data_IF_392265147137
#
_entry.id   IF_392265147137
#
_cell.length_a   1.000
_cell.length_b   1.000
_cell.length_c   1.000
_cell.angle_alpha   90.00
_cell.angle_beta   90.00
_cell.angle_gamma   90.00
#
_symmetry.space_group_name_H-M   'P 1'
#
loop_
_entity.id
_entity.type
_entity.pdbx_description
1 polymer ?
#
# COMPACT_ATOMS: atom_id res chain seq x y z
N UNK A 1 12.13 5.30 -2.58
CA UNK A 1 10.62 4.87 -2.14
C UNK A 1 9.73 5.38 -2.95
N UNK A 2 8.70 5.31 -3.33
CA UNK A 2 7.25 5.73 -3.67
C UNK A 2 6.22 5.24 -2.93
N UNK A 3 5.43 5.91 -2.12
CA UNK A 3 4.26 5.73 -1.74
C UNK A 3 3.01 6.63 -2.91
N UNK A 4 2.11 6.12 -3.38
CA UNK A 4 1.14 6.83 -4.19
C UNK A 4 -0.54 6.53 -3.39
N UNK A 5 -1.23 7.66 -3.83
CA UNK A 5 -2.17 7.39 -3.41
C UNK A 5 -3.14 6.28 -4.09
N UNK A 6 -4.29 5.59 -3.11
CA UNK A 6 -4.30 4.16 -3.59
C UNK A 6 -5.69 4.88 -4.46
N UNK A 7 -6.00 3.87 -5.75
CA UNK A 7 -6.87 3.96 -6.81
C UNK A 7 -8.35 2.94 -6.72
N UNK A 8 -8.40 2.13 -5.87
CA UNK A 8 -9.47 0.75 -5.42
C UNK A 8 -10.27 1.69 -4.84
N UNK A 9 -11.30 1.60 -5.26
CA UNK A 9 -12.72 2.05 -4.81
C UNK A 9 -13.11 1.83 -3.53
N UNK A 10 -13.62 3.00 -2.82
CA UNK A 10 -13.13 2.49 -1.03
C UNK A 10 -12.15 2.28 -0.47
N UNK A 11 -10.95 1.85 -0.84
CA UNK A 11 -9.71 2.01 0.00
C UNK A 11 -9.13 3.15 0.52
N UNK A 12 -9.02 3.27 2.10
CA UNK A 12 -8.76 4.37 2.80
C UNK A 12 -7.98 4.19 3.65
N UNK A 13 -7.02 2.70 3.97
CA UNK A 13 -5.76 2.34 3.75
C UNK A 13 -4.48 3.06 2.85
N UNK A 14 -3.25 3.35 3.69
CA UNK A 14 -2.00 3.68 3.09
C UNK A 14 -0.98 2.50 3.32
N UNK A 15 -0.21 2.47 2.29
CA UNK A 15 1.11 1.50 2.16
C UNK A 15 1.77 2.10 3.23
N UNK A 16 2.60 3.10 3.75
CA UNK A 16 3.17 3.48 4.53
C UNK A 16 2.75 5.17 5.47
N UNK A 17 2.89 4.84 6.63
CA UNK A 17 2.07 5.70 8.27
C UNK A 17 3.23 6.98 7.96
N UNK A 18 3.20 8.00 8.55
CA UNK A 18 4.29 8.92 8.77
C UNK A 18 5.21 8.22 9.83
N UNK A 19 4.85 7.22 10.78
CA UNK A 19 6.09 6.67 11.21
C UNK A 19 6.95 5.49 10.63
N UNK A 20 5.69 4.84 9.74
CA UNK A 20 7.00 3.96 8.64
C UNK A 20 7.77 4.63 7.85
N UNK A 21 7.42 6.12 7.22
CA UNK A 21 8.21 7.22 6.64
C UNK A 21 9.47 7.18 7.47
N UNK A 22 9.46 7.26 8.84
CA UNK A 22 10.68 8.12 9.69
C UNK A 22 11.02 7.03 9.66
N UNK A 23 10.77 5.59 9.93
CA UNK A 23 11.64 4.27 10.05
C UNK A 23 12.58 4.05 8.86
N UNK A 24 11.86 4.45 7.24
CA UNK A 24 12.50 3.88 6.06
C UNK A 24 13.31 5.56 6.13
N UNK A 25 12.92 6.80 5.90
CA UNK A 25 14.15 6.98 6.40
C UNK A 25 15.43 7.46 7.49
N UNK A 26 15.36 6.85 8.33
CA UNK A 26 16.52 6.46 9.31
C UNK A 26 17.39 5.15 8.70
N UNK A 27 16.93 4.65 7.78
CA UNK A 27 18.01 3.83 7.31
C UNK A 27 18.22 4.18 5.80
N UNK A 28 18.15 5.31 5.92
CA UNK A 28 18.53 5.78 4.35
C UNK A 28 18.04 5.94 3.42
N UNK A 29 16.66 5.24 3.38
CA UNK A 29 16.07 5.94 2.05
C UNK A 29 15.33 7.17 1.91
N UNK A 30 14.88 7.98 1.04
CA UNK A 30 14.20 8.64 0.24
C UNK A 30 12.95 8.08 0.18
N UNK A 31 12.43 8.74 0.83
CA UNK A 31 10.85 8.60 0.44
C UNK A 31 9.80 9.45 0.26
N UNK A 32 9.61 9.57 -1.10
CA UNK A 32 8.02 10.27 -1.87
C UNK A 32 6.69 9.65 -1.29
N UNK A 33 6.13 10.66 -0.85
CA UNK A 33 4.66 10.25 -0.74
C UNK A 33 3.92 11.13 -1.65
N UNK A 34 2.71 10.33 -2.27
CA UNK A 34 1.81 11.59 -2.96
C UNK A 34 0.88 12.36 -2.40
N UNK A 35 0.92 13.96 -2.40
CA UNK A 35 -0.08 14.38 -1.73
C UNK A 35 -1.76 14.19 -1.45
N UNK A 36 -2.15 13.96 -0.09
CA UNK A 36 -3.51 13.09 -0.14
C UNK A 36 -3.16 11.98 0.18
N UNK A 37 -2.34 10.85 0.39
CA UNK A 37 -2.65 9.84 0.07
C UNK A 37 -2.66 9.19 1.31
N UNK A 38 -2.08 9.81 2.66
CA UNK A 38 -2.54 9.10 3.96
C UNK A 38 -4.34 9.68 4.32
N UNK A 39 -4.60 10.76 3.71
CA UNK A 39 -5.77 11.47 4.40
C UNK A 39 -7.08 10.86 4.47
N UNK A 40 -7.31 9.74 3.96
CA UNK A 40 -8.22 8.82 4.13
C UNK A 40 -8.56 7.36 5.65
N UNK A 41 -6.60 7.56 5.91
CA UNK A 41 -6.11 6.72 7.43
C UNK A 41 -6.07 8.05 7.96
N UNK A 42 -6.37 9.49 8.07
CA UNK A 42 -6.71 10.15 9.38
C UNK A 42 -4.79 11.01 9.77
N UNK A 43 -3.96 10.80 7.91
CA UNK A 43 -2.80 11.09 8.17
C UNK A 43 -2.71 12.64 6.80
N UNK A 44 -2.57 13.53 7.52
CA UNK A 44 -2.27 14.91 6.73
C UNK A 44 -0.94 14.83 5.99
N UNK A 45 -0.69 15.68 4.90
CA UNK A 45 0.62 16.05 4.16
C UNK A 45 2.16 16.61 5.14
N UNK A 46 1.23 17.36 5.67
CA UNK A 46 1.88 17.57 7.29
C UNK A 46 3.07 16.36 7.94
N UNK A 47 1.88 15.41 8.55
CA UNK A 47 2.66 14.51 9.13
C UNK A 47 3.50 13.72 8.47
N UNK A 48 3.39 13.33 7.19
CA UNK A 48 4.29 13.07 6.08
C UNK A 48 5.59 14.09 5.95
N UNK A 49 5.95 15.11 5.88
CA UNK A 49 6.93 16.45 5.75
C UNK A 49 7.87 16.08 7.15
N UNK A 50 7.19 15.97 8.01
CA UNK A 50 7.41 16.02 9.71
C UNK A 50 8.29 14.46 9.76
N UNK A 51 7.69 13.52 9.11
CA UNK A 51 8.64 12.67 9.08
C UNK A 51 9.61 12.37 8.51
N UNK A 52 9.81 13.05 7.63
CA UNK A 52 10.88 13.26 6.39
C UNK A 52 10.54 13.08 4.76
N UNK A 53 9.64 12.73 4.50
CA UNK A 53 8.88 12.49 2.99
C UNK A 53 8.93 13.73 2.32
N UNK A 54 9.46 13.39 0.95
CA UNK A 54 9.39 13.97 -0.23
C UNK A 54 7.95 14.03 -0.47
N UNK A 55 6.69 15.22 -0.25
CA UNK A 55 5.78 15.37 -0.65
C UNK A 55 5.74 15.97 -2.33
N UNK A 56 5.01 15.18 -3.30
CA UNK A 56 4.81 14.97 -5.02
C UNK A 56 3.28 15.17 -5.51
N UNK A 57 3.03 15.59 -6.09
CA UNK A 57 1.82 15.64 -6.76
C UNK A 57 1.59 14.59 -7.64
N UNK A 58 0.42 13.74 -7.41
CA UNK A 58 -0.16 12.62 -8.19
C UNK A 58 -0.27 12.51 -9.33
N UNK A 59 -0.39 13.71 -10.30
CA UNK A 59 -0.58 14.16 -11.80
C UNK A 59 0.07 15.37 -11.86
N UNK A 60 0.86 15.67 -13.23
CA UNK A 60 0.95 16.69 -13.89
C UNK A 60 2.33 16.83 -14.07
N UNK A 61 2.95 18.15 -14.55
CA UNK A 61 4.29 18.25 -14.59
C UNK A 61 5.21 18.21 -13.31
N UNK A 62 6.02 17.11 -13.05
CA UNK A 62 6.16 16.48 -12.05
C UNK A 62 6.32 15.45 -11.46
N UNK A 63 5.23 14.73 -12.02
CA UNK A 63 4.93 13.26 -12.12
C UNK A 63 6.29 12.18 -12.50
N UNK A 64 7.39 12.89 -12.57
CA UNK A 64 9.04 12.53 -12.76
C UNK A 64 8.98 11.53 -11.37
N UNK A 65 8.51 11.14 -10.29
CA UNK A 65 8.90 11.14 -9.13
C UNK A 65 8.97 9.16 -9.44
N UNK A 66 7.80 8.41 -10.11
CA UNK A 66 7.50 7.26 -10.79
C UNK A 66 9.37 6.63 -11.30
N UNK A 67 9.41 7.20 -12.13
CA UNK A 67 10.58 7.13 -12.84
C UNK A 67 11.81 6.91 -11.92
N UNK A 68 11.97 7.81 -11.30
CA UNK A 68 13.33 7.31 -9.95
C UNK A 68 12.51 6.56 -8.77
N UNK A 69 11.54 5.96 -9.07
CA UNK A 69 11.07 5.24 -7.89
C UNK A 69 11.43 3.81 -8.30
N UNK A 70 12.80 3.44 -6.92
CA UNK A 70 13.55 2.09 -6.74
C UNK A 70 12.18 0.87 -6.59
N UNK A 71 11.34 1.39 -5.44
CA UNK A 71 10.63 0.59 -4.92
C UNK A 71 9.13 1.46 -4.51
N UNK A 72 7.66 1.14 -5.19
CA UNK A 72 6.62 1.27 -5.02
C UNK A 72 5.84 0.45 -3.80
N UNK A 73 5.22 1.51 -2.75
CA UNK A 73 4.54 0.26 -1.93
C UNK A 73 3.16 0.87 -2.14
N UNK A 74 2.42 -0.13 -2.24
CA UNK A 74 0.73 0.29 -2.08
C UNK A 74 -0.20 -1.04 -1.35
N UNK A 75 -1.32 -0.72 -1.46
CA UNK A 75 -2.08 -1.81 -0.39
C UNK A 75 -2.66 -2.40 -1.77
N UNK A 76 -3.50 -1.55 -2.64
CA UNK A 76 -4.04 -2.42 -3.25
C UNK A 76 -3.51 -2.64 -4.80
N UNK A 77 -2.26 -3.17 -5.10
CA UNK A 77 -0.74 -2.79 -5.99
C UNK A 77 -2.00 -3.63 -6.87
N UNK A 78 -2.93 -4.45 -7.24
CA UNK A 78 -3.14 -4.69 -8.21
C UNK A 78 -4.21 -3.99 -9.32
N UNK A 79 -4.44 -2.82 -8.33
CA UNK A 79 -5.60 -2.09 -9.07
C UNK A 79 -4.63 -0.63 -9.13
N UNK A 80 -3.47 -0.49 -8.61
CA UNK A 80 -2.58 0.61 -9.07
C UNK A 80 -1.77 -0.15 -10.62
N UNK A 81 -1.97 -1.42 -10.93
CA UNK A 81 -1.29 -1.23 -12.05
C UNK A 81 -2.35 -1.26 -13.46
N UNK A 82 -3.46 -1.53 -12.87
CA UNK A 82 -4.75 -1.08 -13.60
C UNK A 82 -5.23 -0.40 -14.30
N UNK A 83 -5.17 0.88 -12.84
CA UNK A 83 -5.69 2.24 -12.87
C UNK A 83 -4.55 3.11 -13.20
N UNK A 84 -3.04 3.25 -13.35
CA UNK A 84 -2.08 3.90 -13.15
C UNK A 84 -1.17 3.68 -13.63
N UNK A 85 -1.37 4.64 -14.85
CA UNK A 85 -0.55 4.82 -16.30
C UNK A 85 0.57 5.60 -16.33
N UNK A 86 1.00 5.61 -15.05
CA UNK A 86 2.21 5.96 -14.37
C UNK A 86 2.94 4.83 -14.14
N UNK A 87 2.50 4.36 -13.72
CA UNK A 87 3.14 2.88 -13.63
C UNK A 87 4.50 2.25 -14.92
N UNK A 88 3.84 2.50 -16.10
CA UNK A 88 4.23 2.71 -17.23
C UNK A 88 5.87 3.16 -17.26
N UNK A 89 6.55 4.14 -16.07
CA UNK A 89 7.43 4.90 -16.15
C UNK A 89 8.45 4.72 -14.96
N UNK A 90 8.20 3.55 -14.37
CA UNK A 90 9.33 3.29 -13.26
C UNK A 90 10.29 2.30 -14.72
N UNK A 91 11.17 2.49 -13.82
CA UNK A 91 12.65 1.78 -14.60
C UNK A 91 12.61 0.26 -13.96
N UNK A 92 12.93 0.08 -15.16
CA UNK A 92 13.09 -1.66 -15.19
C UNK A 92 13.93 -2.27 -14.03
N UNK A 93 13.75 -3.41 -13.40
CA UNK A 93 13.85 -3.91 -12.28
C UNK A 93 13.43 -3.18 -10.88
N UNK A 94 12.70 -2.07 -10.89
CA UNK A 94 11.61 -1.47 -10.08
C UNK A 94 11.01 -2.57 -9.36
N UNK A 95 11.28 -2.79 -7.50
CA UNK A 95 9.80 -3.36 -7.05
C UNK A 95 8.84 -2.96 -6.86
N UNK A 96 7.63 -3.66 -7.06
CA UNK A 96 6.06 -3.17 -6.72
C UNK A 96 5.89 -4.16 -5.41
N UNK A 97 5.34 -3.37 -4.19
CA UNK A 97 5.16 -4.47 -3.03
C UNK A 97 3.56 -4.03 -2.98
N UNK A 98 3.04 -5.34 -2.65
CA UNK A 98 1.13 -4.96 -2.51
C UNK A 98 0.63 -5.82 -2.21
N UNK A 99 -0.92 -6.16 -2.11
CA UNK A 99 -1.32 -6.92 -2.55
C UNK A 99 -1.76 -6.92 -3.95
N UNK A 100 -1.42 -8.11 -4.80
CA UNK A 100 -1.52 -8.28 -6.37
C UNK A 100 -2.31 -9.28 -6.97
N UNK A 101 -2.57 -10.07 -6.23
CA UNK A 101 -4.00 -11.24 -6.45
C UNK A 101 -3.47 -12.31 -7.90
N UNK A 102 -2.10 -12.50 -7.46
CA UNK A 102 -1.59 -13.26 -8.74
C UNK A 102 -2.50 -14.23 -9.17
N UNK A 103 -3.56 -15.01 -8.20
CA UNK A 103 -3.74 -15.93 -8.73
C UNK A 103 -5.37 -15.68 -9.65
N UNK A 104 -4.82 -16.40 -10.69
CA UNK A 104 -6.57 -16.15 -11.60
C UNK A 104 -6.40 -15.07 -12.48
N UNK A 105 -4.96 -14.35 -12.09
CA UNK A 105 -4.88 -12.69 -13.18
C UNK A 105 -3.25 -13.12 -14.00
N UNK A 106 -3.73 -13.54 -15.05
CA UNK A 106 -2.57 -13.82 -16.27
C UNK A 106 -2.36 -12.23 -16.87
N UNK A 107 -3.30 -11.46 -17.62
CA UNK A 107 -3.19 -10.24 -17.41
C UNK A 107 -2.55 -9.32 -16.96
N UNK A 108 -2.31 -9.33 -15.52
CA UNK A 108 -1.80 -8.91 -14.33
C UNK A 108 0.01 -9.34 -14.64
N UNK A 109 0.09 -10.24 -14.46
CA UNK A 109 1.09 -11.05 -14.59
C UNK A 109 1.88 -10.47 -16.21
N UNK A 110 1.48 -10.78 -16.87
CA UNK A 110 1.65 -10.16 -18.38
C UNK A 110 2.33 -9.04 -17.99
N UNK A 111 1.44 -7.96 -17.83
CA UNK A 111 1.63 -6.42 -17.57
C UNK A 111 2.63 -5.80 -17.43
N UNK A 112 2.66 -7.13 -16.00
CA UNK A 112 4.19 -6.75 -14.69
C UNK A 112 5.70 -7.20 -15.50
N UNK A 113 5.39 -8.25 -16.20
CA UNK A 113 6.29 -8.92 -16.71
C UNK A 113 6.90 -8.00 -18.00
N UNK A 114 5.88 -7.51 -18.66
CA UNK A 114 6.17 -6.43 -19.69
C UNK A 114 6.82 -5.27 -19.62
N UNK A 115 6.68 -4.63 -18.29
CA UNK A 115 7.39 -3.57 -17.59
C UNK A 115 8.72 -3.79 -16.34
N UNK A 116 9.01 -5.44 -17.10
CA UNK A 116 10.08 -5.59 -16.23
C UNK A 116 10.37 -5.21 -15.05
N UNK A 117 9.23 -4.98 -14.05
CA UNK A 117 9.03 -5.21 -12.58
C UNK A 117 9.07 -6.18 -11.61
N UNK A 118 9.79 -6.32 -10.56
CA UNK A 118 9.79 -6.96 -9.58
C UNK A 118 8.43 -7.10 -8.59
N UNK A 119 7.58 -7.93 -8.32
CA UNK A 119 6.28 -7.96 -8.32
C UNK A 119 6.79 -8.75 -6.53
N UNK A 120 6.13 -8.02 -5.46
CA UNK A 120 6.31 -8.73 -4.44
C UNK A 120 4.50 -8.95 -3.38
N UNK A 121 3.93 -9.86 -4.02
CA UNK A 121 2.70 -10.11 -3.23
C UNK A 121 2.46 -10.41 -2.23
N UNK A 122 2.23 -9.55 -0.90
CA UNK A 122 2.52 -9.65 0.17
C UNK A 122 0.99 -10.91 0.77
N UNK A 123 0.24 -11.41 -0.05
CA UNK A 123 -0.87 -12.44 0.36
C UNK A 123 -0.45 -13.82 0.32
N UNK A 124 1.09 -13.69 -1.07
CA UNK A 124 1.93 -14.47 -0.86
C UNK A 124 2.99 -15.30 -0.02
N UNK A 125 3.10 -14.22 1.62
CA UNK A 125 3.81 -14.49 2.44
C UNK A 125 3.51 -16.04 2.69
N UNK A 126 4.24 -16.75 3.27
CA UNK A 126 4.37 -18.26 3.91
C UNK A 126 3.87 -18.09 5.31
N UNK A 127 3.15 -18.65 5.60
CA UNK A 127 2.97 -19.16 7.19
C UNK A 127 3.60 -19.84 7.91
N UNK A 128 4.77 -19.04 7.99
CA UNK A 128 6.07 -19.65 8.82
C UNK A 128 6.30 -18.58 10.21
N UNK A 129 6.67 -19.14 11.03
CA UNK A 129 7.05 -18.08 12.37
C UNK A 129 7.80 -17.08 11.71
N UNK A 130 8.96 -17.35 11.03
CA UNK A 130 9.71 -16.06 10.59
C UNK A 130 9.06 -15.29 9.52
N UNK A 131 7.67 -15.26 9.07
CA UNK A 131 7.35 -14.19 8.28
C UNK A 131 6.33 -13.55 9.01
N UNK A 132 5.94 -14.40 10.44
CA UNK A 132 4.50 -13.98 10.52
C UNK A 132 4.22 -12.33 11.64
N UNK A 133 5.50 -11.69 11.42
CA UNK A 133 5.31 -9.94 11.84
C UNK A 133 5.36 -9.34 10.40
N UNK A 134 5.25 -10.41 9.16
CA UNK A 134 4.98 -9.28 8.02
C UNK A 134 3.41 -10.14 7.27
N UNK A 135 2.79 -11.00 8.07
CA UNK A 135 1.94 -11.57 7.68
C UNK A 135 0.16 -10.53 7.55
N UNK A 136 0.52 -9.91 6.78
CA UNK A 136 -0.61 -8.88 6.60
C UNK A 136 -1.99 -9.73 6.89
N UNK A 137 -1.97 -10.96 5.70
CA UNK A 137 -3.65 -11.52 6.10
C UNK A 137 -4.22 -11.47 7.96
N UNK A 138 -3.10 -11.93 8.30
CA UNK A 138 -3.42 -12.41 9.84
C UNK A 138 -3.83 -10.75 10.30
N UNK A 139 -3.45 -10.21 10.02
CA UNK A 139 -3.02 -8.79 10.64
C UNK A 139 -4.79 -7.76 10.26
N UNK A 140 -4.93 -8.06 8.89
CA UNK A 140 -5.92 -7.27 8.27
C UNK A 140 -7.48 -8.47 9.09
N UNK A 141 -7.42 -9.61 9.15
CA UNK A 141 -8.27 -10.13 9.61
C UNK A 141 -8.58 -10.14 11.15
N UNK A 142 -7.83 -9.63 11.72
CA UNK A 142 -7.70 -9.68 12.98
C UNK A 142 -8.79 -8.52 13.53
N UNK A 143 -8.32 -7.01 12.43
CA UNK A 143 -9.24 -5.77 12.27
C UNK A 143 -10.92 -6.00 11.97
N UNK A 144 -10.74 -7.23 10.55
CA UNK A 144 -11.97 -7.07 9.96
C UNK A 144 -12.98 -7.90 11.20
N UNK A 145 -12.14 -9.21 11.76
CA UNK A 145 -13.08 -9.52 12.87
C UNK A 145 -13.50 -8.95 14.57
N UNK A 146 -12.53 -8.51 14.62
CA UNK A 146 -13.04 -7.31 15.50
C UNK A 146 -14.00 -6.53 15.53
N UNK A 147 -14.08 -5.36 14.30
CA UNK A 147 -14.84 -4.48 13.58
C UNK A 147 -16.44 -5.41 13.44
N UNK A 148 -16.59 -6.56 12.81
CA UNK A 148 -17.79 -7.56 13.04
C UNK A 148 -18.29 -8.27 13.91
N UNK A 149 -17.37 -7.97 14.66
CA UNK A 149 -17.94 -7.84 16.46
C UNK A 149 -18.52 -7.06 17.35
N UNK A 150 -18.02 -5.94 17.08
CA UNK A 150 -18.85 -4.29 17.15
C UNK A 150 -19.95 -4.08 16.74
N UNK A 151 -20.34 -4.49 15.33
CA UNK A 151 -21.67 -4.32 14.13
C UNK A 151 -22.27 -5.32 14.90
N UNK A 152 -21.92 -6.44 14.71
CA UNK A 152 -23.21 -7.50 15.56
C UNK A 152 -23.55 -7.21 16.85
N UNK A 153 -22.85 -6.08 17.75
CA UNK A 153 -23.40 -6.38 19.04
C UNK A 153 -23.76 -4.86 18.91
N UNK A 154 -23.82 -4.33 18.14
CA UNK A 154 -24.56 -2.97 17.68
C UNK A 154 -25.78 -3.34 17.64
N UNK A 155 -26.10 -4.35 16.92
CA UNK A 155 -27.48 -4.60 15.89
C UNK A 155 -28.22 -5.70 16.73
N UNK A 156 -28.25 -5.81 18.14
CA UNK A 156 -28.17 -7.05 18.66
C UNK A 156 -29.12 -6.29 19.72
N UNK A 157 -30.64 -6.69 19.69
CA UNK A 157 -31.80 -6.35 20.98
C UNK A 157 -31.52 -6.97 22.07
N UNK A 158 -30.75 -7.95 22.28
CA UNK A 158 -30.06 -7.99 23.87
C UNK A 158 -28.79 -7.90 23.84
N UNK A 159 -28.58 -8.05 25.53
CA UNK A 159 -27.19 -7.84 26.23
C UNK A 159 -26.29 -8.87 25.70
N UNK A 160 -25.25 -8.75 25.76
CA UNK A 160 -23.87 -9.99 25.12
C UNK A 160 -23.36 -9.97 26.53
N UNK A 161 -23.90 -11.20 26.88
CA UNK A 161 -23.22 -11.85 28.28
C UNK A 161 -21.51 -12.16 27.63
N UNK A 162 -20.61 -11.96 29.04
CA UNK A 162 -19.40 -12.24 28.97
C UNK A 162 -19.59 -13.82 28.84
#
# INVERSE_FOLDING_TARGET
VLVPRECFPGETRVAATPETVRRLAAKGCVVSVERGAGQASGYDDAAYGDAGAELVEAKGAGADHWSRADVVMAVQAAALVRGRPELNSLPAGAVLLGLLEPHGNDDLKRQLESLQLTALALELLPRISRAQAMDVLSSQANIAGYKAVLLASAALDRYVPM
#
